data_IF_220573395086
#
_entry.id   IF_220573395086
#
_cell.length_a   1.000
_cell.length_b   1.000
_cell.length_c   1.000
_cell.angle_alpha   90.00
_cell.angle_beta   90.00
_cell.angle_gamma   90.00
#
_symmetry.space_group_name_H-M   'P 1'
#
loop_
_entity.id
_entity.type
_entity.pdbx_description
1 polymer ?
#
# COMPACT_ATOMS: atom_id res chain seq x y z
N UNK A 1 34.22 -49.68 38.20
CA UNK A 1 33.20 -48.83 38.07
C UNK A 1 33.21 -47.86 36.94
N UNK A 2 32.49 -48.26 36.26
CA UNK A 2 32.68 -46.84 34.78
C UNK A 2 31.75 -46.06 35.06
N UNK A 3 32.42 -44.51 35.11
CA UNK A 3 31.73 -43.28 35.25
C UNK A 3 30.56 -42.90 33.69
N UNK A 4 29.48 -43.08 33.57
CA UNK A 4 28.93 -43.25 32.38
C UNK A 4 28.72 -41.47 32.50
N UNK A 5 29.27 -40.65 31.15
CA UNK A 5 29.02 -39.29 31.26
C UNK A 5 27.77 -39.83 30.53
N UNK A 6 26.54 -39.05 30.79
CA UNK A 6 25.32 -38.28 30.39
C UNK A 6 25.90 -36.77 29.68
N UNK A 7 26.41 -36.57 28.67
CA UNK A 7 26.18 -35.41 27.29
C UNK A 7 24.48 -34.94 27.65
N UNK A 8 24.42 -33.98 28.44
CA UNK A 8 23.18 -33.11 28.10
C UNK A 8 23.30 -32.44 26.75
N UNK A 9 22.27 -33.09 26.20
CA UNK A 9 21.77 -32.93 24.75
C UNK A 9 20.96 -31.24 24.95
N UNK A 10 21.63 -30.25 24.97
CA UNK A 10 20.70 -29.07 25.71
C UNK A 10 20.31 -28.43 24.11
N UNK A 11 18.88 -29.34 23.67
CA UNK A 11 18.27 -29.13 22.71
C UNK A 11 17.77 -27.14 22.85
N UNK A 12 18.38 -26.78 21.93
CA UNK A 12 18.04 -24.99 21.83
C UNK A 12 16.29 -25.25 21.43
N UNK A 13 15.35 -24.79 22.40
CA UNK A 13 14.21 -24.40 22.06
C UNK A 13 14.08 -22.96 21.08
N UNK A 14 14.40 -23.45 19.58
CA UNK A 14 14.19 -22.69 18.62
C UNK A 14 12.86 -21.68 18.72
N UNK A 15 13.21 -20.51 19.55
CA UNK A 15 12.12 -19.26 19.50
C UNK A 15 12.41 -18.99 17.96
N UNK A 16 11.41 -19.02 17.64
CA UNK A 16 10.90 -18.35 16.02
C UNK A 16 11.11 -17.03 16.03
N UNK A 17 11.95 -16.96 14.89
CA UNK A 17 12.55 -15.73 14.52
C UNK A 17 11.88 -14.34 14.44
N UNK A 18 11.45 -13.62 14.87
CA UNK A 18 11.15 -12.25 14.57
C UNK A 18 11.28 -12.01 12.87
N UNK A 19 10.19 -11.86 12.36
CA UNK A 19 10.34 -11.62 10.90
C UNK A 19 10.20 -9.75 11.34
N UNK A 20 11.11 -8.80 9.62
CA UNK A 20 11.16 -7.43 10.21
C UNK A 20 10.02 -6.96 10.08
N UNK A 21 8.91 -6.86 9.10
CA UNK A 21 8.25 -6.07 9.13
C UNK A 21 6.83 -7.01 8.84
N UNK A 22 5.66 -6.51 8.68
CA UNK A 22 4.10 -6.72 8.53
C UNK A 22 3.47 -5.58 7.75
N UNK A 23 2.80 -6.12 6.96
CA UNK A 23 1.84 -5.01 6.41
C UNK A 23 0.23 -5.05 6.37
N UNK A 24 -0.43 -4.89 7.66
CA UNK A 24 -1.68 -4.81 7.51
C UNK A 24 -2.66 -3.51 6.59
N UNK A 25 -3.05 -4.34 5.83
CA UNK A 25 -4.28 -3.76 4.79
C UNK A 25 -5.10 -3.75 4.39
N UNK A 26 -6.40 -2.94 3.98
CA UNK A 26 -7.31 -2.82 3.71
C UNK A 26 -8.33 -3.39 2.66
N UNK A 27 -7.37 -3.95 1.70
CA UNK A 27 -7.84 -4.90 1.05
C UNK A 27 -6.90 -5.49 -0.40
N UNK A 28 -7.82 -6.12 -1.26
CA UNK A 28 -6.75 -7.13 -2.57
C UNK A 28 -6.04 -6.07 -3.13
N UNK A 29 -6.12 -4.81 -3.51
CA UNK A 29 -5.69 -3.81 -4.50
C UNK A 29 -4.81 -3.36 -3.84
N UNK A 30 -4.80 -3.05 -2.80
CA UNK A 30 -3.96 -2.60 -2.04
C UNK A 30 -2.53 -3.80 -1.61
N UNK A 31 -2.97 -4.86 -1.13
CA UNK A 31 -2.17 -5.85 -1.29
C UNK A 31 -1.69 -5.98 -2.69
N UNK A 32 -2.02 -6.30 -3.66
CA UNK A 32 -1.20 -6.25 -5.09
C UNK A 32 -0.36 -5.28 -5.32
N UNK A 33 -1.12 -4.32 -4.77
CA UNK A 33 -0.45 -2.98 -5.33
C UNK A 33 1.17 -3.10 -4.37
N UNK A 34 1.07 -3.08 -3.07
CA UNK A 34 2.31 -3.34 -2.26
C UNK A 34 3.13 -4.54 -2.81
N UNK A 35 2.65 -5.41 -3.45
CA UNK A 35 3.68 -6.85 -3.73
C UNK A 35 4.26 -6.28 -4.81
N UNK A 36 3.55 -5.47 -5.64
CA UNK A 36 4.17 -5.22 -6.86
C UNK A 36 5.56 -4.03 -6.53
N UNK A 37 4.90 -3.40 -5.60
CA UNK A 37 6.27 -2.73 -5.25
C UNK A 37 7.17 -3.25 -4.87
N UNK A 38 6.94 -4.12 -3.80
CA UNK A 38 8.07 -5.05 -3.22
C UNK A 38 8.86 -5.66 -3.62
N UNK A 39 8.02 -6.47 -4.41
CA UNK A 39 8.25 -7.67 -5.71
C UNK A 39 9.52 -7.59 -6.14
N UNK A 40 9.82 -5.87 -6.02
CA UNK A 40 10.66 -5.46 -7.44
C UNK A 40 12.45 -6.10 -6.61
N UNK A 41 12.99 -6.20 -7.69
CA UNK A 41 14.66 -6.52 -7.23
C UNK A 41 15.30 -5.08 -6.45
N UNK A 42 15.93 -4.83 -5.32
CA UNK A 42 16.39 -4.23 -4.73
C UNK A 42 15.22 -2.86 -4.65
N UNK A 43 14.03 -2.97 -4.47
CA UNK A 43 13.23 -1.85 -4.15
C UNK A 43 13.43 -0.95 -2.82
N UNK A 44 14.16 -1.80 -2.06
CA UNK A 44 14.47 -0.58 -1.02
C UNK A 44 15.36 0.55 -1.06
N UNK A 45 16.13 0.03 -2.40
CA UNK A 45 17.45 1.16 -2.83
C UNK A 45 16.36 2.21 -3.37
N UNK A 46 15.14 1.86 -3.94
CA UNK A 46 14.36 2.76 -5.00
C UNK A 46 13.87 3.86 -3.91
N UNK A 47 13.27 3.76 -2.50
CA UNK A 47 13.10 3.90 -1.44
C UNK A 47 14.19 4.95 -0.96
N UNK A 48 15.36 4.67 -0.74
CA UNK A 48 16.51 4.37 0.18
C UNK A 48 16.83 4.11 1.36
N UNK A 49 16.15 2.84 1.63
CA UNK A 49 16.24 2.31 3.15
C UNK A 49 17.28 1.10 2.69
N UNK A 50 17.75 0.48 3.83
CA UNK A 50 18.44 -0.69 3.67
C UNK A 50 17.64 -2.17 3.56
N UNK A 51 18.12 -3.25 3.31
CA UNK A 51 17.24 -4.34 3.13
C UNK A 51 16.65 -4.36 4.11
N UNK A 52 15.03 -5.05 3.97
CA UNK A 52 13.95 -4.83 5.02
C UNK A 52 14.38 -6.11 5.55
N UNK A 53 15.48 -5.93 6.55
CA UNK A 53 15.86 -7.96 6.87
C UNK A 53 15.87 -7.49 8.53
N UNK A 54 15.85 -8.50 9.77
CA UNK A 54 16.28 -8.76 10.57
C UNK A 54 17.04 -9.85 11.39
N UNK A 55 17.69 -9.85 11.75
CA UNK A 55 18.45 -11.20 12.13
C UNK A 55 18.41 -12.62 11.27
N UNK A 56 18.43 -11.96 9.59
CA UNK A 56 18.60 -13.19 9.15
C UNK A 56 17.23 -13.12 8.35
N UNK A 57 15.96 -12.67 8.99
CA UNK A 57 14.69 -13.02 8.45
C UNK A 57 14.37 -12.02 7.14
N UNK A 58 13.69 -12.34 5.99
CA UNK A 58 13.69 -11.07 4.97
C UNK A 58 11.97 -11.14 4.81
N UNK A 59 11.86 -9.42 4.67
CA UNK A 59 10.32 -9.38 4.27
C UNK A 59 9.77 -10.22 3.41
N UNK A 60 9.05 -10.64 3.41
CA UNK A 60 8.27 -11.44 2.19
C UNK A 60 6.97 -11.10 1.49
N UNK A 61 6.81 -10.35 0.62
CA UNK A 61 5.99 -9.67 0.33
C UNK A 61 4.59 -10.70 -0.10
N UNK A 62 5.00 -12.02 -0.66
CA UNK A 62 3.47 -12.70 -0.43
C UNK A 62 3.16 -13.84 1.19
N UNK A 63 4.39 -13.74 2.09
CA UNK A 63 3.81 -14.02 3.22
C UNK A 63 3.64 -13.22 4.79
N UNK A 64 4.17 -11.75 4.30
CA UNK A 64 4.25 -10.70 5.45
C UNK A 64 3.34 -9.75 4.82
N UNK A 65 2.13 -10.32 4.24
CA UNK A 65 0.75 -9.16 3.98
C UNK A 65 -0.63 -9.98 4.42
N UNK A 66 -0.88 -9.21 5.35
CA UNK A 66 -2.65 -9.36 5.84
C UNK A 66 -3.15 -8.14 4.99
N UNK A 67 -4.43 -9.02 4.70
CA UNK A 67 -5.41 -8.02 4.61
C UNK A 67 -6.55 -8.23 5.36
N UNK A 68 -7.06 -7.01 5.84
CA UNK A 68 -8.43 -7.69 6.76
C UNK A 68 -9.95 -7.31 6.18
N UNK A 69 -10.15 -8.54 6.36
CA UNK A 69 -11.73 -8.86 6.11
C UNK A 69 -12.84 -7.95 5.74
N UNK A 70 -12.78 -6.65 7.16
CA UNK A 70 -13.79 -5.90 7.24
C UNK A 70 -12.91 -4.25 6.35
N UNK A 71 -12.23 -4.64 5.74
CA UNK A 71 -11.40 -3.86 4.55
C UNK A 71 -11.07 -2.25 5.04
N UNK A 72 -11.68 -1.00 4.97
CA UNK A 72 -10.69 0.28 5.44
C UNK A 72 -11.59 0.08 6.92
N UNK A 73 -12.95 0.25 7.11
CA UNK A 73 -13.87 0.17 8.29
C UNK A 73 -13.14 -0.77 9.39
N UNK A 74 -12.67 -1.89 8.36
CA UNK A 74 -12.09 -3.07 9.85
C UNK A 74 -10.63 -2.58 9.85
N UNK A 75 -9.81 -1.91 8.98
CA UNK A 75 -8.69 -1.80 9.56
C UNK A 75 -8.56 -0.68 10.48
N UNK A 76 -9.64 0.50 10.65
CA UNK A 76 -9.28 1.66 11.48
C UNK A 76 -10.11 0.77 12.69
N UNK A 77 -11.31 0.10 12.30
CA UNK A 77 -12.14 0.15 13.95
C UNK A 77 -11.64 -1.43 14.64
N UNK A 78 -11.27 -2.52 13.83
CA UNK A 78 -10.51 -3.57 14.77
C UNK A 78 -8.73 -4.11 14.41
N UNK A 79 -8.22 -3.06 14.02
CA UNK A 79 -7.43 -3.65 13.63
C UNK A 79 -5.99 -4.59 15.10
N UNK A 80 -6.72 -4.87 16.08
CA UNK A 80 -6.38 -5.71 16.67
C UNK A 80 -6.84 -7.52 16.90
N UNK A 81 -7.72 -7.32 16.11
CA UNK A 81 -8.16 -8.58 15.72
C UNK A 81 -7.11 -9.47 15.23
N UNK A 82 -5.96 -8.88 13.81
CA UNK A 82 -5.17 -9.41 14.00
C UNK A 82 -3.90 -9.03 14.44
N UNK A 83 -3.64 -7.87 14.78
CA UNK A 83 -2.45 -7.55 15.44
C UNK A 83 -1.91 -7.94 16.69
N UNK A 84 -3.16 -8.08 17.31
CA UNK A 84 -2.35 -8.90 18.45
C UNK A 84 -1.58 -10.32 18.46
N UNK A 85 -1.89 -10.89 17.99
CA UNK A 85 -1.30 -12.33 17.13
C UNK A 85 -0.20 -12.33 16.79
N UNK A 86 -0.19 -11.39 15.62
CA UNK A 86 1.41 -10.76 15.35
C UNK A 86 2.17 -10.14 15.91
N UNK A 87 2.01 -9.32 17.25
CA UNK A 87 3.16 -8.81 17.62
C UNK A 87 4.13 -9.87 18.11
N UNK A 88 3.93 -11.03 18.37
CA UNK A 88 5.49 -11.63 18.35
C UNK A 88 5.91 -12.35 17.60
N UNK A 89 5.48 -12.39 16.44
CA UNK A 89 5.60 -12.54 14.90
C UNK A 89 6.66 -11.56 14.10
N UNK A 90 6.51 -10.25 14.47
CA UNK A 90 7.03 -9.22 13.59
C UNK A 90 7.05 -7.92 14.76
N UNK A 91 8.75 -7.81 14.12
CA UNK A 91 9.28 -6.81 14.70
C UNK A 91 8.58 -4.88 14.66
N UNK A 92 7.92 -5.11 12.87
CA UNK A 92 7.57 -3.53 12.78
C UNK A 92 6.40 -4.28 12.08
N UNK A 93 5.35 -3.10 11.98
CA UNK A 93 4.05 -2.88 11.15
C UNK A 93 3.59 -1.97 10.56
N UNK A 94 3.47 -2.26 9.52
CA UNK A 94 2.58 -0.88 8.52
C UNK A 94 0.74 -1.46 8.41
N UNK A 95 -0.18 -0.45 8.87
CA UNK A 95 -1.39 -0.52 8.83
C UNK A 95 -1.46 0.63 7.53
N UNK A 96 -2.06 0.07 6.44
CA UNK A 96 -2.26 1.24 5.45
C UNK A 96 -3.59 0.98 4.48
N UNK A 97 -4.28 2.11 4.49
CA UNK A 97 -5.65 2.23 4.38
C UNK A 97 -5.93 3.30 3.40
N UNK A 98 -6.90 3.60 2.71
CA UNK A 98 -7.44 4.53 2.41
C UNK A 98 -8.15 5.13 3.08
N UNK A 99 -8.13 6.90 3.17
CA UNK A 99 -8.66 8.48 3.93
C UNK A 99 -9.94 8.31 3.32
N UNK A 100 -10.99 7.54 2.05
CA UNK A 100 -11.95 7.83 1.54
C UNK A 100 -12.60 6.63 1.74
N UNK A 101 -13.60 6.40 2.71
CA UNK A 101 -14.60 5.72 1.98
C UNK A 101 -16.17 6.02 2.42
N UNK A 102 -17.21 5.21 2.23
CA UNK A 102 -18.50 5.66 2.44
C UNK A 102 -18.76 5.64 4.45
N UNK A 103 -18.55 6.82 4.93
CA UNK A 103 -19.13 6.69 6.43
C UNK A 103 -17.55 7.03 7.15
N UNK A 104 -16.11 7.45 6.07
CA UNK A 104 -15.04 7.74 6.35
C UNK A 104 -15.23 8.61 7.40
N UNK A 105 -14.81 8.42 9.15
CA UNK A 105 -14.35 10.20 9.77
C UNK A 105 -13.07 10.87 9.45
N UNK A 106 -12.99 12.37 10.02
CA UNK A 106 -12.31 13.04 9.65
C UNK A 106 -10.62 12.09 9.66
N UNK A 107 -9.75 12.28 9.19
CA UNK A 107 -8.38 11.43 8.98
C UNK A 107 -7.98 11.26 10.02
N UNK A 108 -7.44 12.43 11.02
CA UNK A 108 -7.03 12.61 12.34
C UNK A 108 -7.66 11.56 13.30
N UNK A 109 -9.08 11.26 12.86
CA UNK A 109 -9.69 10.70 13.92
C UNK A 109 -9.27 9.27 13.68
N UNK A 110 -9.78 8.96 12.19
CA UNK A 110 -9.28 7.53 11.80
C UNK A 110 -7.61 7.12 12.54
N UNK A 111 -6.67 7.72 12.49
CA UNK A 111 -5.33 7.69 12.84
C UNK A 111 -5.09 7.55 14.58
N UNK A 112 -5.85 8.43 15.36
CA UNK A 112 -6.17 8.56 16.50
C UNK A 112 -6.73 7.09 16.81
N UNK A 113 -7.92 6.98 16.42
CA UNK A 113 -8.77 5.76 17.03
C UNK A 113 -8.38 4.65 16.58
N UNK A 114 -7.01 4.58 15.36
CA UNK A 114 -6.16 3.11 15.23
C UNK A 114 -5.10 2.98 16.44
N UNK A 115 -4.48 4.27 16.37
CA UNK A 115 -3.21 3.85 17.73
C UNK A 115 -3.76 3.51 18.44
N UNK A 116 -5.11 4.50 19.31
CA UNK A 116 -5.34 4.11 20.83
C UNK A 116 -5.75 2.46 20.43
N UNK A 117 -6.24 1.66 19.51
CA UNK A 117 -6.34 0.23 19.63
C UNK A 117 -5.32 -0.75 19.53
N UNK A 118 -4.45 -0.12 18.57
CA UNK A 118 -3.15 -0.99 18.33
C UNK A 118 -2.52 -0.88 19.84
N UNK A 119 -2.52 0.50 20.33
CA UNK A 119 -1.32 0.75 21.78
C UNK A 119 -2.22 -0.45 23.09
N UNK A 120 -3.41 -0.12 22.93
CA UNK A 120 -4.20 -0.48 24.33
C UNK A 120 -4.72 -1.86 24.11
N UNK A 121 -5.17 -2.59 22.82
CA UNK A 121 -5.32 -3.63 22.51
C UNK A 121 -4.96 -4.66 22.18
N UNK A 122 -4.31 -4.32 21.03
CA UNK A 122 -3.07 -5.14 20.45
C UNK A 122 -1.87 -5.37 21.18
N UNK A 123 -1.63 -4.33 21.97
CA UNK A 123 -0.44 -3.96 22.58
C UNK A 123 0.98 -4.51 22.12
N UNK A 124 0.98 -3.32 20.90
CA UNK A 124 2.45 -2.68 20.12
C UNK A 124 2.56 -2.00 21.05
N UNK A 125 4.04 -1.89 20.55
CA UNK A 125 4.76 -0.34 21.63
C UNK A 125 4.52 0.74 20.07
N UNK A 126 4.64 2.05 20.33
CA UNK A 126 4.67 3.17 19.43
C UNK A 126 5.83 3.12 18.18
N UNK A 127 7.06 2.89 18.49
CA UNK A 127 7.90 2.94 18.07
C UNK A 127 7.76 1.83 16.87
N UNK A 128 7.34 0.86 17.09
CA UNK A 128 6.67 -0.41 16.09
C UNK A 128 5.65 -0.50 15.26
N UNK A 129 4.81 0.67 15.21
CA UNK A 129 4.05 0.60 13.88
C UNK A 129 3.88 1.84 14.01
N UNK A 130 3.23 2.17 11.88
CA UNK A 130 2.94 3.03 11.43
C UNK A 130 1.59 3.32 10.76
N UNK A 131 0.71 4.00 10.63
CA UNK A 131 -0.66 3.88 10.33
C UNK A 131 -0.09 5.09 9.30
N UNK A 132 -0.32 4.71 7.88
CA UNK A 132 -0.48 5.40 6.20
C UNK A 132 -1.72 5.36 5.57
N UNK A 133 -2.09 6.87 5.75
CA UNK A 133 -3.46 7.19 5.15
C UNK A 133 -3.25 7.63 4.16
N UNK A 134 -3.99 6.59 2.47
CA UNK A 134 -3.50 7.38 1.13
C UNK A 134 -4.94 8.14 1.26
N UNK A 135 -4.29 9.36 0.28
CA UNK A 135 -5.44 10.35 0.32
C UNK A 135 -5.40 10.16 -1.43
N UNK A 136 -6.82 10.53 -2.10
CA UNK A 136 -7.68 9.90 -1.39
C UNK A 136 -7.67 8.46 -1.25
N UNK A 137 -7.22 7.85 -2.30
CA UNK A 137 -7.62 6.63 -2.41
C UNK A 137 -6.51 5.59 -2.97
N UNK A 138 -6.05 4.97 -2.83
CA UNK A 138 -5.08 4.05 -3.43
C UNK A 138 -4.58 4.12 -5.30
N UNK A 139 -5.45 4.39 -5.54
CA UNK A 139 -5.05 4.34 -7.07
C UNK A 139 -4.60 5.73 -7.72
N UNK A 140 -4.28 6.62 -6.12
CA UNK A 140 -3.38 7.77 -6.61
C UNK A 140 -2.01 7.99 -6.75
N UNK A 141 -1.65 6.03 -6.18
CA UNK A 141 -0.26 5.75 -6.33
C UNK A 141 0.28 5.87 -8.11
N UNK A 142 -0.92 4.59 -8.87
CA UNK A 142 -0.74 4.14 -10.12
C UNK A 142 -0.67 5.21 -10.64
N UNK A 143 -1.41 6.32 -10.65
CA UNK A 143 -1.74 7.48 -11.52
C UNK A 143 -0.12 7.96 -11.82
N UNK A 144 0.63 7.66 -13.08
CA UNK A 144 1.70 8.45 -13.26
C UNK A 144 1.94 8.74 -14.95
N UNK A 145 2.64 9.76 -15.20
CA UNK A 145 2.97 9.84 -16.50
C UNK A 145 3.82 8.79 -17.24
N UNK A 146 3.76 7.96 -17.65
CA UNK A 146 4.10 6.62 -18.00
C UNK A 146 2.71 5.63 -18.82
N UNK A 147 3.75 4.80 -19.71
CA UNK A 147 3.08 4.16 -20.61
C UNK A 147 2.29 2.76 -19.55
N UNK A 148 2.69 2.82 -18.52
CA UNK A 148 2.49 1.42 -17.63
C UNK A 148 0.63 1.19 -17.39
N UNK A 149 0.20 2.33 -17.03
CA UNK A 149 -1.28 1.90 -16.98
C UNK A 149 -2.11 1.98 -17.88
N UNK A 150 -2.00 2.17 -19.44
CA UNK A 150 -2.25 2.50 -20.99
C UNK A 150 -1.93 0.69 -21.24
N UNK A 151 -0.51 0.09 -20.78
CA UNK A 151 -0.55 -1.04 -21.30
C UNK A 151 -1.18 -2.37 -20.29
N UNK A 152 -1.28 -1.88 -19.40
CA UNK A 152 -2.18 -2.86 -17.97
C UNK A 152 -3.14 -2.71 -18.20
N UNK A 153 -4.06 -1.83 -18.96
CA UNK A 153 -5.64 -2.05 -19.71
C UNK A 153 -5.36 -2.38 -21.19
N UNK A 154 -4.76 -2.54 -21.39
CA UNK A 154 -4.33 -3.08 -22.99
C UNK A 154 -5.12 -1.89 -23.84
N UNK A 155 -5.07 -0.71 -23.42
CA UNK A 155 -5.47 0.63 -23.92
C UNK A 155 -4.99 0.94 -25.60
N UNK A 156 -6.12 1.09 -26.43
CA UNK A 156 -5.50 0.73 -27.76
C UNK A 156 -5.25 2.18 -28.82
N UNK A 157 -4.89 2.94 -28.01
CA UNK A 157 -4.61 4.09 -28.43
C UNK A 157 -3.71 4.78 -28.07
N UNK A 158 -2.94 6.06 -28.40
CA UNK A 158 -1.86 6.70 -28.05
C UNK A 158 -1.85 7.19 -26.44
N UNK A 159 -0.89 7.65 -25.97
CA UNK A 159 -0.48 8.19 -24.64
C UNK A 159 -1.35 9.75 -24.60
N UNK A 160 -1.55 10.69 -26.39
CA UNK A 160 -1.84 12.13 -25.77
C UNK A 160 -3.40 11.57 -25.57
N UNK A 161 -4.03 10.18 -26.58
CA UNK A 161 -5.46 9.79 -26.82
C UNK A 161 -6.13 9.44 -25.61
N UNK A 162 -5.10 8.56 -24.42
CA UNK A 162 -5.51 8.30 -23.40
C UNK A 162 -5.63 9.83 -22.26
N UNK A 163 -4.69 10.65 -22.45
CA UNK A 163 -4.47 11.52 -21.73
C UNK A 163 -5.66 12.56 -21.96
N UNK A 164 -6.84 12.56 -23.63
CA UNK A 164 -7.30 13.65 -23.44
C UNK A 164 -8.56 12.90 -23.19
N UNK A 165 -9.01 11.49 -23.54
CA UNK A 165 -10.11 10.97 -22.71
C UNK A 165 -10.30 10.67 -21.65
N UNK A 166 -9.16 10.91 -20.92
CA UNK A 166 -9.44 10.74 -18.90
C UNK A 166 -9.48 12.05 -18.18
N UNK A 167 -9.00 13.31 -19.29
CA UNK A 167 -9.41 14.59 -19.19
C UNK A 167 -10.74 14.98 -19.78
N UNK A 168 -11.65 14.32 -20.28
CA UNK A 168 -12.63 14.40 -20.71
C UNK A 168 -13.76 13.55 -20.05
N UNK A 169 -13.41 12.90 -18.89
CA UNK A 169 -14.30 11.94 -18.04
C UNK A 169 -14.58 12.61 -16.68
N UNK A 170 -15.73 12.38 -16.39
CA UNK A 170 -16.28 12.68 -15.18
C UNK A 170 -16.99 11.33 -14.40
N UNK A 171 -16.92 11.34 -13.31
CA UNK A 171 -17.47 10.48 -12.52
C UNK A 171 -18.74 11.06 -11.53
N UNK A 172 -20.13 10.49 -12.21
CA UNK A 172 -21.19 10.65 -11.11
C UNK A 172 -21.35 9.46 -10.35
N UNK A 173 -21.84 9.63 -9.09
CA UNK A 173 -22.05 8.57 -7.76
C UNK A 173 -23.76 8.11 -8.26
N UNK A 174 -24.26 7.26 -8.46
CA UNK A 174 -25.48 6.80 -8.89
C UNK A 174 -25.79 6.87 -7.33
N UNK A 175 -27.37 7.71 -7.17
CA UNK A 175 -27.61 7.89 -5.47
C UNK A 175 -28.46 7.05 -5.45
N UNK A 176 -29.27 6.12 -6.79
CA UNK A 176 -29.81 5.04 -6.39
C UNK A 176 -29.23 3.43 -5.90
N UNK A 177 -28.26 3.06 -6.70
CA UNK A 177 -27.43 2.24 -6.51
C UNK A 177 -26.31 2.19 -6.09
N UNK A 178 -26.16 3.68 -5.39
CA UNK A 178 -24.37 3.71 -4.98
C UNK A 178 -23.12 3.07 -5.81
N UNK A 179 -23.91 3.44 -7.20
CA UNK A 179 -22.42 3.03 -8.50
C UNK A 179 -22.10 3.70 -8.93
N UNK A 180 -20.83 4.20 -8.85
CA UNK A 180 -20.28 4.91 -9.90
C UNK A 180 -20.65 4.85 -11.36
N UNK A 181 -21.13 5.77 -12.29
CA UNK A 181 -21.88 6.40 -13.93
C UNK A 181 -20.20 7.59 -14.17
N UNK A 182 -20.06 6.60 -15.75
CA UNK A 182 -18.93 7.74 -15.88
C UNK A 182 -19.98 8.53 -16.94
N UNK A 183 -19.78 9.83 -16.90
CA UNK A 183 -20.28 10.77 -18.08
C UNK A 183 -19.03 11.36 -18.39
N UNK A 184 -20.12 11.45 -20.21
CA UNK A 184 -18.70 12.08 -20.81
C UNK A 184 -18.60 13.00 -20.34
N UNK A 185 -17.20 13.80 -20.68
CA UNK A 185 -17.01 15.34 -20.18
C UNK A 185 -17.02 16.21 -19.85
N UNK A 186 -16.79 16.93 -18.97
CA UNK A 186 -16.96 18.26 -19.29
C UNK A 186 -15.25 18.80 -19.71
N UNK A 187 -15.07 19.11 -20.78
CA UNK A 187 -13.89 20.02 -21.15
C UNK A 187 -13.18 20.39 -20.10
N UNK A 188 -13.35 21.31 -19.20
CA UNK A 188 -13.37 21.74 -18.43
C UNK A 188 -13.24 21.16 -16.77
N UNK A 189 -13.13 19.62 -16.79
CA UNK A 189 -13.10 19.10 -15.80
C UNK A 189 -12.25 18.10 -15.72
N UNK A 190 -11.20 18.39 -16.17
CA UNK A 190 -10.23 17.50 -15.99
C UNK A 190 -8.83 17.89 -15.27
N UNK A 191 -8.01 16.54 -15.70
CA UNK A 191 -6.59 16.42 -15.96
C UNK A 191 -6.33 17.33 -16.81
N UNK A 192 -5.18 18.19 -16.33
CA UNK A 192 -4.52 18.33 -18.13
C UNK A 192 -4.13 17.25 -18.31
N UNK A 193 -4.18 16.97 -20.10
CA UNK A 193 -3.79 15.91 -20.47
C UNK A 193 -2.59 15.64 -20.99
N UNK A 194 -1.35 16.06 -19.89
CA UNK A 194 -0.59 15.66 -19.44
C UNK A 194 0.03 16.22 -18.30
N UNK A 195 0.09 14.78 -17.07
CA UNK A 195 0.47 15.04 -15.81
C UNK A 195 2.20 15.21 -16.12
N UNK A 196 2.18 17.01 -15.84
CA UNK A 196 4.08 17.38 -15.23
C UNK A 196 4.40 16.78 -14.39
N UNK A 197 5.26 16.03 -14.21
CA UNK A 197 6.33 15.82 -12.60
C UNK A 197 6.19 17.02 -11.89
N UNK A 198 5.24 16.56 -10.56
CA UNK A 198 5.46 17.59 -9.58
C UNK A 198 3.50 18.04 -9.20
N UNK A 199 2.94 17.77 -10.66
CA UNK A 199 1.70 18.47 -10.70
C UNK A 199 0.73 17.37 -9.17
N UNK A 200 -0.42 17.82 -8.56
CA UNK A 200 -1.47 17.12 -7.78
C UNK A 200 -1.66 16.32 -8.51
N UNK A 201 -1.83 15.13 -7.89
CA UNK A 201 -2.83 13.53 -8.17
C UNK A 201 -4.15 13.92 -8.51
N UNK A 202 -4.68 13.13 -9.67
CA UNK A 202 -6.26 13.35 -9.66
C UNK A 202 -7.44 13.13 -8.15
N UNK A 203 -7.81 14.10 -8.79
CA UNK A 203 -9.04 14.28 -6.91
C UNK A 203 -9.98 13.13 -6.99
N UNK A 204 -9.87 12.21 -8.22
CA UNK A 204 -11.16 10.93 -8.26
C UNK A 204 -10.14 9.90 -8.88
N UNK A 205 -9.13 9.35 -8.22
CA UNK A 205 -8.25 8.27 -9.03
C UNK A 205 -8.56 7.16 -9.26
N UNK A 206 -9.40 6.82 -8.26
CA UNK A 206 -10.52 5.26 -8.78
C UNK A 206 -11.24 5.35 -9.55
N UNK A 207 -12.28 6.35 -9.97
CA UNK A 207 -13.27 6.91 -11.23
C UNK A 207 -12.36 6.88 -12.31
N UNK A 208 -11.52 7.19 -12.06
CA UNK A 208 -10.30 6.84 -13.59
C UNK A 208 -9.96 5.84 -13.53
N UNK A 209 -9.53 5.13 -12.84
CA UNK A 209 -9.54 3.62 -13.64
C UNK A 209 -10.85 2.84 -14.01
N UNK A 210 -12.03 2.86 -13.05
CA UNK A 210 -13.30 2.62 -13.35
C UNK A 210 -13.22 3.18 -14.80
N UNK A 211 -13.59 4.34 -15.27
CA UNK A 211 -13.63 4.78 -16.41
C UNK A 211 -12.79 3.99 -17.54
N UNK A 212 -11.10 3.73 -17.33
CA UNK A 212 -10.64 3.39 -17.97
C UNK A 212 -10.70 1.88 -18.38
N UNK A 213 -11.25 1.38 -16.88
CA UNK A 213 -11.33 0.06 -17.19
C UNK A 213 -12.96 -0.60 -18.43
N UNK A 214 -14.09 0.44 -17.95
CA UNK A 214 -15.08 0.49 -18.84
C UNK A 214 -14.60 1.06 -20.20
N UNK A 215 -13.84 1.68 -20.94
CA UNK A 215 -13.55 1.98 -21.93
C UNK A 215 -12.59 1.00 -22.83
N UNK A 216 -11.98 0.19 -22.21
CA UNK A 216 -11.14 -0.99 -22.62
C UNK A 216 -11.64 -2.63 -22.80
N UNK A 217 -12.79 -2.43 -21.59
CA UNK A 217 -13.67 -3.77 -21.49
C UNK A 217 -12.96 -5.06 -20.70
N UNK A 218 -12.21 -4.03 -20.01
CA UNK A 218 -11.22 -4.84 -19.07
C UNK A 218 -11.68 -4.44 -17.23
N UNK A 219 -12.24 -5.45 -16.64
CA UNK A 219 -12.41 -5.48 -15.71
C UNK A 219 -11.16 -4.82 -14.84
N UNK A 220 -11.03 -4.00 -13.75
CA UNK A 220 -9.83 -3.85 -12.90
C UNK A 220 -10.12 -4.90 -11.95
N UNK A 221 -8.98 -5.59 -12.28
CA UNK A 221 -8.30 -7.22 -11.57
C UNK A 221 -7.06 -6.26 -10.81
N UNK A 222 -7.02 -7.53 -9.50
CA UNK A 222 -5.64 -6.85 -7.99
C UNK A 222 -5.08 -7.50 -9.09
N UNK A 223 -4.48 -8.15 -10.02
CA UNK A 223 -3.17 -8.69 -11.05
C UNK A 223 -2.83 -6.90 -11.85
N UNK A 224 -3.57 -5.99 -12.27
CA UNK A 224 -3.38 -5.18 -13.03
C UNK A 224 -2.81 -3.99 -12.26
N UNK A 225 -3.20 -4.12 -10.69
CA UNK A 225 -2.34 -3.06 -10.01
C UNK A 225 -0.91 -3.89 -9.38
N UNK A 226 -1.04 -4.92 -9.20
CA UNK A 226 0.52 -5.64 -9.30
C UNK A 226 1.19 -5.42 -10.58
N UNK A 227 0.99 -5.09 -11.94
CA UNK A 227 1.30 -4.90 -12.69
C UNK A 227 1.88 -3.24 -13.09
N UNK A 228 0.90 -2.73 -12.48
CA UNK A 228 1.54 -1.21 -12.63
C UNK A 228 2.68 -0.85 -11.62
N UNK A 229 2.34 -1.67 -10.73
CA UNK A 229 3.08 -0.95 -9.37
C UNK A 229 4.64 -1.42 -9.80
N UNK A 230 4.72 -2.69 -10.16
CA UNK A 230 5.95 -3.19 -10.48
C UNK A 230 6.26 -2.54 -11.11
N UNK A 231 6.07 -1.57 -12.52
CA UNK A 231 6.83 -0.77 -13.21
C UNK A 231 7.05 0.65 -12.23
N UNK A 232 6.01 1.37 -12.23
CA UNK A 232 5.89 2.83 -12.39
C UNK A 232 7.31 3.24 -11.52
N UNK A 233 7.61 4.46 -11.55
CA UNK A 233 8.82 5.18 -11.14
C UNK A 233 8.33 5.73 -9.32
N UNK A 234 8.83 5.02 -8.21
CA UNK A 234 8.68 6.31 -7.22
C UNK A 234 10.16 7.39 -7.24
N UNK A 235 10.83 7.47 -7.77
CA UNK A 235 11.69 8.85 -8.14
C UNK A 235 10.59 9.99 -7.97
N UNK A 236 11.24 10.66 -6.69
CA UNK A 236 10.20 12.44 -7.20
C UNK A 236 8.72 11.83 -7.05
N UNK A 237 8.24 11.14 -6.41
CA UNK A 237 7.09 11.53 -5.84
C UNK A 237 6.33 11.83 -5.07
N UNK A 238 5.28 12.19 -5.04
CA UNK A 238 5.11 13.88 -4.17
C UNK A 238 3.87 13.50 -3.33
N UNK A 239 3.30 11.95 -3.37
CA UNK A 239 2.34 11.87 -2.62
C UNK A 239 2.85 11.93 -1.42
N UNK A 240 1.99 12.33 -0.35
CA UNK A 240 2.37 12.76 1.11
C UNK A 240 2.25 11.36 1.90
N UNK A 241 1.56 10.40 1.55
CA UNK A 241 1.01 9.36 2.26
C UNK A 241 2.65 7.74 1.81
N UNK A 242 2.69 8.27 0.54
CA UNK A 242 3.97 7.28 -0.59
C UNK A 242 4.79 8.09 0.35
N UNK A 243 5.09 9.21 0.97
CA UNK A 243 6.35 10.25 1.47
C UNK A 243 6.50 9.23 2.95
N UNK A 244 5.20 9.36 3.22
CA UNK A 244 5.21 8.99 4.78
C UNK A 244 6.02 7.40 4.96
N UNK A 245 4.79 6.45 4.45
CA UNK A 245 6.06 5.04 3.85
C UNK A 245 7.39 5.37 3.93
N UNK A 246 7.84 5.81 2.93
CA UNK A 246 8.82 5.69 2.79
C UNK A 246 10.26 6.50 3.66
N UNK A 247 9.46 7.24 4.41
CA UNK A 247 10.51 7.85 5.27
C UNK A 247 10.48 6.82 6.56
N UNK A 248 9.21 6.68 6.69
CA UNK A 248 9.23 5.32 7.79
C UNK A 248 10.03 4.31 7.58
N UNK A 249 9.98 3.57 6.61
CA UNK A 249 11.17 2.37 6.33
C UNK A 249 12.43 3.01 6.10
N UNK A 250 12.98 4.06 6.10
CA UNK A 250 14.45 4.50 6.22
C UNK A 250 14.46 4.76 7.39
N UNK A 251 13.70 5.10 8.23
CA UNK A 251 13.64 5.16 10.07
C UNK A 251 14.00 3.66 10.27
N UNK A 252 13.09 2.56 10.12
CA UNK A 252 13.12 1.61 10.23
C UNK A 252 14.33 0.61 10.48
N UNK A 253 14.43 0.63 9.04
CA UNK A 253 15.47 0.11 7.76
C UNK A 253 16.80 0.78 7.34
N UNK A 254 17.17 1.57 7.87
CA UNK A 254 18.83 2.77 7.46
C UNK A 254 19.85 1.96 6.51
N UNK A 255 20.05 2.87 5.75
CA UNK A 255 21.82 2.09 5.07
C UNK A 255 22.38 1.87 5.97
N UNK A 256 23.46 0.83 5.76
CA UNK A 256 24.16 0.92 6.46
C UNK A 256 25.78 1.38 5.87
N UNK A 257 26.04 2.81 6.58
CA UNK A 257 26.83 3.04 6.54
C UNK A 257 27.17 4.57 6.39
N UNK A 258 25.96 5.25 6.56
CA UNK A 258 25.92 6.74 7.19
C UNK A 258 26.18 6.60 8.57
N UNK A 259 27.12 6.26 9.20
CA UNK A 259 27.48 7.05 10.65
C UNK A 259 26.92 8.27 10.33
N UNK A 260 26.12 8.83 10.86
CA UNK A 260 25.80 10.45 11.26
C UNK A 260 27.00 11.02 12.66
#
# INVERSE_FOLDING_TARGET
MERVHQSRDSSCLGGARLKPLLLLLADSECASTLRGFFGRDKFHKSLGCGPITLNGAIFDSENDIRVHPGHDPGVWKDPQAILFSERRNYEKCLLILDEAWEGAPKPAKIIADIEGLVLSEAKWERDRFEVILIRPELEAWLWQRNPHVAEAFEYKGTDTQLWTFLAGQSLRLDSKNKRHRFVVANPNGGFPPVWPQGQPKPQNPKGLVEALSYHCQSGPASGMFNEISSKVSVSGCVDTAFLKLRDTLRKWFPLRGVRR
#
